data_IF_071782311615
#
_entry.id   IF_071782311615
#
_cell.length_a   1.000
_cell.length_b   1.000
_cell.length_c   1.000
_cell.angle_alpha   90.00
_cell.angle_beta   90.00
_cell.angle_gamma   90.00
#
_symmetry.space_group_name_H-M   'P 1'
#
loop_
_entity.id
_entity.type
_entity.pdbx_description
1 polymer ?
#
# COMPACT_ATOMS: atom_id res chain seq x y z
N UNK A 1 44.82 70.59 28.22
CA UNK A 1 44.60 69.15 28.81
C UNK A 1 43.51 68.45 28.08
N UNK A 2 44.23 67.71 26.84
CA UNK A 2 44.63 66.34 26.99
C UNK A 2 43.10 65.79 26.67
N UNK A 3 43.04 65.03 25.17
CA UNK A 3 41.42 64.12 24.89
C UNK A 3 41.83 62.72 25.93
N UNK A 4 41.22 62.10 25.53
CA UNK A 4 41.09 60.46 25.43
C UNK A 4 39.71 59.78 24.90
N UNK A 5 39.81 58.89 23.49
CA UNK A 5 39.09 58.66 23.32
C UNK A 5 38.99 57.16 23.88
N UNK A 6 37.60 56.68 24.14
CA UNK A 6 37.58 55.09 24.37
C UNK A 6 36.62 54.30 23.42
N UNK A 7 37.08 53.33 23.20
CA UNK A 7 36.58 52.53 21.78
C UNK A 7 36.13 51.17 23.12
N UNK A 8 35.03 50.40 22.33
CA UNK A 8 34.62 49.32 22.70
C UNK A 8 32.89 49.08 23.17
N UNK A 9 32.27 48.23 22.80
CA UNK A 9 33.25 46.81 22.02
C UNK A 9 31.89 46.48 20.88
N UNK A 10 32.58 45.86 19.86
CA UNK A 10 31.99 44.72 18.84
C UNK A 10 30.98 43.74 19.71
N UNK A 11 29.73 43.56 19.36
CA UNK A 11 29.37 42.18 20.17
C UNK A 11 28.77 41.78 18.62
N UNK A 12 29.81 40.61 18.79
CA UNK A 12 29.63 39.22 17.71
C UNK A 12 28.28 38.62 18.29
N UNK A 13 27.51 38.26 17.01
CA UNK A 13 26.20 37.63 17.07
C UNK A 13 27.00 36.44 16.76
N UNK A 14 26.88 35.61 17.27
CA UNK A 14 27.10 33.99 17.24
C UNK A 14 25.95 33.40 16.79
N UNK A 15 25.40 33.56 15.57
CA UNK A 15 24.58 33.06 14.58
C UNK A 15 24.60 31.07 14.65
N UNK A 16 24.27 30.56 15.66
CA UNK A 16 24.02 29.30 15.78
C UNK A 16 23.13 28.45 14.38
N UNK A 17 23.62 28.22 13.31
CA UNK A 17 23.02 27.79 12.45
C UNK A 17 22.45 26.23 12.89
N UNK A 18 21.16 25.84 13.72
CA UNK A 18 20.68 24.63 13.88
C UNK A 18 20.46 23.99 12.39
N UNK A 19 21.75 23.24 12.00
CA UNK A 19 20.95 22.20 10.74
C UNK A 19 19.86 21.54 10.78
N UNK A 20 18.93 21.45 10.25
CA UNK A 20 17.72 20.21 10.06
C UNK A 20 18.20 19.26 10.04
N UNK A 21 18.76 18.21 11.34
CA UNK A 21 18.70 17.09 12.10
C UNK A 21 17.80 16.31 10.99
N UNK A 22 18.43 16.25 9.33
CA UNK A 22 17.42 15.56 8.71
C UNK A 22 17.95 13.70 8.33
N UNK A 23 17.85 13.39 9.45
CA UNK A 23 17.56 12.26 10.00
C UNK A 23 16.35 11.94 9.42
N UNK A 24 15.80 12.07 7.98
CA UNK A 24 14.49 11.56 7.90
C UNK A 24 14.25 9.82 8.30
N UNK A 25 13.94 9.04 9.32
CA UNK A 25 13.85 8.06 9.76
C UNK A 25 13.19 7.15 7.79
N UNK A 26 14.19 6.64 7.55
CA UNK A 26 13.78 5.82 6.43
C UNK A 26 12.17 5.31 6.70
N UNK A 27 11.11 5.88 6.27
CA UNK A 27 9.76 5.06 6.66
C UNK A 27 9.95 3.87 5.17
N UNK A 28 9.64 2.57 5.88
CA UNK A 28 9.49 2.02 4.79
C UNK A 28 8.57 2.42 3.96
N UNK A 29 8.45 1.47 2.08
CA UNK A 29 7.58 1.48 1.42
C UNK A 29 5.94 1.77 2.10
N UNK A 30 5.36 2.56 1.69
CA UNK A 30 4.02 2.88 2.53
C UNK A 30 3.08 1.21 2.24
N UNK A 31 2.22 1.02 3.11
CA UNK A 31 1.85 0.15 3.18
C UNK A 31 0.14 -0.21 2.26
N UNK A 32 -0.16 -1.27 1.86
CA UNK A 32 -1.38 -1.54 1.39
C UNK A 32 -2.58 -2.20 1.73
N UNK A 33 -3.61 -2.08 2.46
CA UNK A 33 -4.66 -3.68 2.45
C UNK A 33 -5.23 -3.92 1.46
N UNK A 34 -5.44 -5.01 1.15
CA UNK A 34 -6.31 -5.43 -0.02
C UNK A 34 -7.24 -6.93 0.73
N UNK A 35 -8.36 -7.00 0.46
CA UNK A 35 -9.40 -7.50 1.12
C UNK A 35 -9.94 -8.57 -0.08
N UNK A 36 -10.26 -9.59 0.27
CA UNK A 36 -11.07 -10.68 -1.10
C UNK A 36 -12.55 -11.34 0.10
N UNK A 37 -13.76 -11.07 -0.31
CA UNK A 37 -14.86 -11.59 -0.12
C UNK A 37 -15.41 -12.48 -0.89
N UNK A 38 -16.24 -13.66 -0.49
CA UNK A 38 -17.29 -14.65 -0.84
C UNK A 38 -18.39 -14.10 -0.36
N UNK A 39 -18.85 -13.56 -1.48
CA UNK A 39 -20.38 -12.86 -1.00
C UNK A 39 -21.46 -13.56 -1.26
N UNK A 40 -20.96 -14.88 -1.62
CA UNK A 40 -22.35 -16.17 -0.99
C UNK A 40 -22.01 -16.54 0.14
N UNK A 41 -20.40 -16.72 0.68
CA UNK A 41 -21.34 -17.58 2.55
C UNK A 41 -20.70 -16.17 3.44
N UNK A 42 -20.19 -14.72 2.84
CA UNK A 42 -20.05 -13.70 3.83
C UNK A 42 -18.84 -13.52 3.75
N UNK A 43 -18.17 -14.96 4.52
CA UNK A 43 -16.85 -14.57 4.48
C UNK A 43 -16.03 -13.76 3.92
N UNK A 44 -14.57 -13.13 3.84
CA UNK A 44 -14.09 -12.14 3.80
C UNK A 44 -12.62 -12.39 4.58
N UNK A 45 -11.53 -12.20 4.21
CA UNK A 45 -10.19 -11.69 4.78
C UNK A 45 -9.42 -10.65 4.15
N UNK A 46 -8.44 -10.51 4.49
CA UNK A 46 -7.38 -8.72 4.10
C UNK A 46 -5.98 -9.27 4.17
N UNK A 47 -5.18 -9.22 3.91
CA UNK A 47 -3.80 -9.10 3.35
C UNK A 47 -3.21 -7.44 3.51
N UNK A 48 -2.09 -7.16 4.16
CA UNK A 48 -1.03 -6.59 3.91
C UNK A 48 -0.26 -6.44 3.11
N UNK A 49 -0.13 -5.68 2.01
CA UNK A 49 1.53 -5.52 1.42
C UNK A 49 2.08 -4.28 1.18
N UNK A 50 3.73 -4.52 0.98
CA UNK A 50 4.20 -2.91 0.79
C UNK A 50 4.04 -2.39 -0.70
N UNK A 51 3.35 -1.32 -0.79
CA UNK A 51 3.78 -0.65 -2.14
C UNK A 51 5.01 -0.20 -2.65
N UNK A 52 5.99 -1.21 -3.00
CA UNK A 52 7.47 -1.41 -3.82
C UNK A 52 7.45 -1.98 -4.89
N UNK A 53 6.29 -2.34 -5.31
CA UNK A 53 6.51 -3.01 -6.77
C UNK A 53 6.71 -4.66 -6.81
N UNK A 54 6.92 -5.09 -5.60
CA UNK A 54 6.92 -6.81 -5.29
C UNK A 54 5.58 -7.27 -5.87
N UNK A 55 5.74 -8.37 -6.05
CA UNK A 55 4.91 -9.21 -6.80
C UNK A 55 4.12 -10.32 -5.05
N UNK A 56 3.04 -10.46 -5.38
CA UNK A 56 2.73 -11.42 -3.90
C UNK A 56 1.21 -11.97 -4.12
N UNK A 57 1.58 -13.76 -3.87
CA UNK A 57 0.55 -14.74 -4.47
C UNK A 57 -0.39 -14.43 -3.63
N UNK A 58 -1.42 -14.67 -3.95
CA UNK A 58 -3.22 -14.53 -3.31
C UNK A 58 -2.58 -16.23 -2.30
N UNK A 59 -2.32 -17.22 -2.24
CA UNK A 59 -2.50 -18.16 -1.62
C UNK A 59 -1.65 -18.31 -0.38
N UNK A 60 -0.33 -17.30 -0.74
CA UNK A 60 0.46 -16.70 0.78
C UNK A 60 0.09 -15.50 1.04
N UNK A 61 -0.80 -14.93 0.68
CA UNK A 61 -1.62 -13.71 1.40
C UNK A 61 -2.87 -14.35 2.13
N UNK A 62 -3.70 -15.36 1.33
CA UNK A 62 -5.13 -15.42 2.05
C UNK A 62 -5.16 -17.08 2.15
N UNK A 63 -4.01 -18.38 2.20
CA UNK A 63 -4.41 -19.46 2.32
C UNK A 63 -4.33 -20.35 3.23
N UNK A 64 -4.17 -19.15 4.97
CA UNK A 64 -4.68 -19.83 6.02
C UNK A 64 -5.78 -18.91 6.46
N UNK A 65 -6.83 -18.36 5.68
CA UNK A 65 -7.54 -17.60 5.89
C UNK A 65 -9.07 -18.29 5.97
N UNK A 66 -10.23 -17.85 6.41
CA UNK A 66 -11.39 -18.66 6.20
C UNK A 66 -12.07 -18.77 4.47
N UNK A 67 -11.62 -18.15 3.81
CA UNK A 67 -11.59 -18.65 2.29
C UNK A 67 -10.90 -19.29 1.76
N UNK A 68 -10.25 -20.08 2.19
CA UNK A 68 -9.05 -21.17 1.89
C UNK A 68 -9.70 -22.28 2.28
N UNK A 69 -9.77 -23.49 1.28
CA UNK A 69 -10.25 -24.81 1.88
C UNK A 69 -9.60 -25.50 0.67
N UNK A 70 -9.22 -26.76 0.72
CA UNK A 70 -8.36 -27.53 0.17
C UNK A 70 -7.19 -26.87 -1.51
N UNK A 71 -6.06 -26.46 -0.87
CA UNK A 71 -5.82 -25.65 -1.16
C UNK A 71 -6.30 -24.61 -2.35
N UNK A 72 -7.36 -24.44 -2.56
CA UNK A 72 -8.03 -23.15 -3.10
C UNK A 72 -7.95 -22.06 -1.89
N UNK A 73 -8.85 -21.00 -2.73
CA UNK A 73 -8.88 -19.52 -2.18
C UNK A 73 -10.47 -18.63 -2.74
N UNK A 74 -11.54 -19.38 -2.23
CA UNK A 74 -12.17 -18.94 -2.98
C UNK A 74 -12.69 -17.56 -2.66
N UNK A 75 -12.45 -16.45 -3.64
CA UNK A 75 -13.30 -15.22 -3.66
C UNK A 75 -14.29 -14.88 -4.84
N UNK A 76 -15.34 -14.06 -4.83
CA UNK A 76 -15.94 -13.54 -5.57
C UNK A 76 -15.44 -11.91 -5.95
N UNK A 77 -15.24 -11.74 -5.33
CA UNK A 77 -14.74 -9.70 -5.05
C UNK A 77 -13.71 -9.52 -4.20
N UNK A 78 -12.85 -8.51 -4.64
CA UNK A 78 -11.67 -7.85 -4.10
C UNK A 78 -11.84 -6.54 -3.57
N UNK A 79 -10.82 -5.80 -2.76
CA UNK A 79 -11.34 -4.75 -2.10
C UNK A 79 -10.02 -4.06 -1.84
N UNK A 80 -9.34 -2.61 -2.23
CA UNK A 80 -8.22 -1.75 -1.33
C UNK A 80 -9.26 -1.28 -0.02
N UNK A 81 -9.28 -1.79 0.85
CA UNK A 81 -9.47 -1.18 2.08
C UNK A 81 -8.47 -0.22 2.97
N UNK A 82 -7.33 0.06 2.60
CA UNK A 82 -6.20 1.07 3.45
C UNK A 82 -5.41 0.84 2.49
N UNK A 83 -4.78 2.32 2.52
CA UNK A 83 -3.98 2.76 1.04
C UNK A 83 -3.93 4.12 1.02
N UNK A 84 -2.41 4.62 0.84
CA UNK A 84 -2.21 5.70 0.66
C UNK A 84 -2.39 6.63 -0.73
N UNK A 85 -2.68 7.85 -0.56
CA UNK A 85 -2.77 8.35 -1.99
C UNK A 85 -1.73 8.16 -3.27
N UNK A 86 -2.18 8.16 -4.57
CA UNK A 86 -1.34 7.59 -5.58
C UNK A 86 -1.08 6.14 -5.71
N UNK A 87 -1.43 5.49 -4.60
CA UNK A 87 -1.14 3.88 -5.00
C UNK A 87 -1.77 3.27 -6.37
N UNK A 88 -0.98 2.41 -7.18
CA UNK A 88 -1.51 1.59 -7.80
C UNK A 88 -1.17 0.32 -8.10
N UNK A 89 -2.22 -0.96 -7.94
CA UNK A 89 -2.14 -2.36 -7.52
C UNK A 89 -2.63 -2.93 -8.65
N UNK A 90 -1.40 -3.72 -9.34
CA UNK A 90 -1.69 -4.58 -10.19
C UNK A 90 -2.60 -6.11 -9.98
N UNK A 91 -3.03 -6.39 -10.76
CA UNK A 91 -3.61 -7.92 -10.32
C UNK A 91 -3.50 -8.38 -11.52
N UNK A 92 -2.99 -9.27 -11.15
CA UNK A 92 -2.91 -10.72 -12.65
C UNK A 92 -3.53 -11.80 -11.91
N UNK A 93 -4.02 -12.76 -13.29
CA UNK A 93 -4.67 -14.17 -12.46
C UNK A 93 -3.35 -14.87 -12.64
N UNK A 94 -4.30 -16.22 -12.42
CA UNK A 94 -2.71 -17.34 -12.49
C UNK A 94 -1.84 -17.58 -14.38
N UNK A 95 -2.57 -17.37 -15.00
CA UNK A 95 -1.96 -17.14 -16.27
C UNK A 95 -0.82 -16.21 -16.43
N UNK A 96 -1.25 -15.18 -15.34
CA UNK A 96 -0.08 -13.88 -15.90
C UNK A 96 -1.22 -12.79 -16.46
N UNK A 97 -2.46 -13.12 -16.72
CA UNK A 97 -3.19 -11.87 -17.79
C UNK A 97 -3.31 -10.51 -16.69
N UNK A 98 -3.19 -9.66 -17.34
CA UNK A 98 -3.50 -8.49 -16.37
C UNK A 98 -5.54 -8.86 -16.04
N UNK A 99 -5.75 -8.17 -15.37
CA UNK A 99 -7.41 -8.53 -14.53
C UNK A 99 -7.75 -6.71 -14.62
N UNK A 100 -6.93 -5.98 -13.49
CA UNK A 100 -7.53 -4.76 -13.13
C UNK A 100 -6.28 -4.02 -12.14
N UNK A 101 -6.37 -2.67 -12.80
CA UNK A 101 -5.37 -1.92 -11.73
C UNK A 101 -6.98 -1.15 -10.42
N UNK A 102 -5.98 -1.23 -9.18
CA UNK A 102 -6.90 -0.91 -8.31
C UNK A 102 -6.33 0.11 -7.47
N UNK A 103 -7.16 1.55 -7.31
CA UNK A 103 -6.32 3.06 -7.13
C UNK A 103 -7.39 3.71 -6.36
N UNK A 104 -7.28 5.06 -5.55
CA UNK A 104 -8.08 5.63 -4.57
C UNK A 104 -9.23 5.68 -5.70
N UNK A 105 -9.14 5.72 -6.96
CA UNK A 105 -10.64 5.61 -7.55
C UNK A 105 -11.60 5.03 -7.96
N UNK A 106 -10.82 3.73 -8.18
CA UNK A 106 -11.11 2.61 -8.50
C UNK A 106 -10.68 1.22 -7.79
N UNK A 107 -11.36 0.87 -6.47
CA UNK A 107 -11.26 0.65 -5.38
C UNK A 107 -11.29 -0.78 -5.47
N UNK A 108 -12.16 -1.13 -5.97
CA UNK A 108 -12.85 -2.97 -6.46
C UNK A 108 -13.16 -3.39 -7.77
N UNK A 109 -13.22 -4.82 -7.10
CA UNK A 109 -12.70 -5.55 -8.90
C UNK A 109 -14.03 -7.04 -8.48
N UNK A 110 -14.61 -6.90 -9.67
CA UNK A 110 -15.35 -7.84 -9.16
C UNK A 110 -14.44 -9.25 -10.38
N UNK A 111 -14.53 -10.35 -9.53
CA UNK A 111 -12.74 -11.21 -9.99
C UNK A 111 -13.77 -12.22 -11.02
N UNK A 112 -14.93 -12.24 -11.34
CA UNK A 112 -15.51 -13.69 -11.82
C UNK A 112 -16.29 -12.76 -13.46
N UNK A 113 -16.19 -11.39 -13.68
CA UNK A 113 -16.01 -10.68 -14.51
C UNK A 113 -17.58 -10.63 -14.82
N UNK A 114 -18.03 -10.97 -14.45
CA UNK A 114 -19.89 -10.91 -14.21
C UNK A 114 -20.87 -9.95 -13.11
N UNK A 115 -21.49 -8.66 -13.44
CA UNK A 115 -21.83 -8.32 -12.61
C UNK A 115 -23.14 -8.75 -12.25
N UNK A 116 -24.32 -9.32 -12.74
CA UNK A 116 -25.21 -9.53 -12.29
C UNK A 116 -25.17 -11.12 -11.60
N UNK A 117 -23.82 -11.18 -11.29
CA UNK A 117 -23.70 -12.97 -10.42
C UNK A 117 -22.40 -12.39 -9.23
N UNK A 118 -22.81 -12.52 -8.40
CA UNK A 118 -20.97 -12.81 -7.48
C UNK A 118 -20.78 -14.37 -7.68
N UNK A 119 -20.41 -15.22 -8.29
CA UNK A 119 -19.96 -16.17 -8.30
C UNK A 119 -18.18 -16.26 -7.54
N UNK A 120 -18.25 -17.13 -6.78
CA UNK A 120 -16.90 -17.46 -6.51
C UNK A 120 -15.70 -18.30 -7.28
N UNK A 121 -14.70 -17.28 -7.41
CA UNK A 121 -13.90 -18.67 -8.20
C UNK A 121 -12.35 -18.64 -7.53
N UNK A 122 -11.95 -19.62 -8.03
CA UNK A 122 -10.60 -19.96 -7.24
C UNK A 122 -9.36 -19.07 -7.65
N UNK A 123 -8.99 -17.82 -6.69
CA UNK A 123 -8.23 -17.22 -7.38
C UNK A 123 -6.84 -17.52 -6.31
N UNK A 124 -6.52 -18.14 -5.76
CA UNK A 124 -5.05 -19.31 -5.20
C UNK A 124 -3.64 -18.97 -5.66
N UNK A 125 -4.27 -19.02 -7.12
CA UNK A 125 -2.98 -18.44 -8.16
C UNK A 125 -2.47 -16.94 -8.47
N UNK A 126 -3.74 -15.91 -8.39
CA UNK A 126 -3.79 -14.77 -8.71
C UNK A 126 -2.46 -13.65 -7.85
N UNK A 127 -2.54 -12.93 -8.43
CA UNK A 127 -1.13 -12.24 -7.66
C UNK A 127 -1.68 -10.16 -7.80
N UNK A 128 -0.91 -9.81 -6.64
CA UNK A 128 -1.44 -8.25 -6.69
C UNK A 128 -0.01 -7.90 -6.54
N UNK A 129 0.33 -6.65 -6.84
CA UNK A 129 1.70 -5.74 -7.20
C UNK A 129 1.43 -4.43 -6.65
N UNK A 130 1.70 -3.51 -5.75
CA UNK A 130 1.53 -2.23 -5.59
C UNK A 130 2.44 -1.69 -5.48
N UNK A 131 2.53 -0.06 -6.18
CA UNK A 131 4.00 0.86 -6.16
C UNK A 131 2.93 2.31 -5.68
N UNK A 132 3.48 3.14 -5.65
CA UNK A 132 3.18 4.74 -5.71
C UNK A 132 3.44 5.39 -7.37
N UNK A 133 2.61 5.70 -7.93
CA UNK A 133 2.55 6.35 -9.00
C UNK A 133 2.72 8.30 -9.00
#
# INVERSE_FOLDING_TARGET
>A
MKSFITVSAALLATCATALPNSKAARHGPPEVTFALSNDQTGHHASATVPANGDTFIFSSLFGDSVLASDGQVLASSGQLTAFPQGVDCGLENYEGDWVTALTPENTYVDLDGNPDVATPIDVAGYTISCSLA
#
